data_IF_720985806548
#
_entry.id   IF_720985806548
#
_cell.length_a   1.000
_cell.length_b   1.000
_cell.length_c   1.000
_cell.angle_alpha   90.00
_cell.angle_beta   90.00
_cell.angle_gamma   90.00
#
_symmetry.space_group_name_H-M   'P 1'
#
loop_
_entity.id
_entity.type
_entity.pdbx_description
1 polymer ?
#
# COMPACT_ATOMS: atom_id res chain seq x y z
N UNK A 1 36.65 18.70 55.39
CA UNK A 1 35.48 18.14 54.75
C UNK A 1 35.30 17.40 53.75
N UNK A 2 35.91 16.05 53.52
CA UNK A 2 35.58 15.73 52.28
C UNK A 2 34.11 15.03 51.93
N UNK A 3 33.39 15.15 50.62
CA UNK A 3 32.50 14.72 50.57
C UNK A 3 31.95 13.52 50.60
N UNK A 4 31.00 12.88 51.09
CA UNK A 4 30.64 11.50 51.41
C UNK A 4 30.37 10.75 50.20
N UNK A 5 30.20 11.50 49.02
CA UNK A 5 30.33 10.94 47.57
C UNK A 5 32.01 10.07 46.39
N UNK A 6 33.01 10.85 47.81
CA UNK A 6 34.23 10.39 46.87
C UNK A 6 34.64 8.82 47.60
N UNK A 7 33.83 8.70 48.84
CA UNK A 7 33.73 6.95 49.58
C UNK A 7 32.88 5.98 48.47
N UNK A 8 31.97 6.92 48.50
CA UNK A 8 30.88 5.85 47.22
C UNK A 8 31.40 5.33 46.24
N UNK A 9 32.50 6.42 45.29
CA UNK A 9 32.78 6.22 43.85
C UNK A 9 33.80 4.98 44.04
N UNK A 10 34.35 5.40 45.29
CA UNK A 10 36.24 4.48 45.55
C UNK A 10 35.40 3.15 45.46
N UNK A 11 34.36 2.82 46.34
CA UNK A 11 33.65 1.47 46.44
C UNK A 11 32.91 0.72 45.39
N UNK A 12 32.64 1.69 44.57
CA UNK A 12 32.00 1.21 43.23
C UNK A 12 32.98 0.97 42.39
N UNK A 13 34.27 1.59 42.23
CA UNK A 13 35.31 1.10 41.10
C UNK A 13 35.91 0.04 41.59
N UNK A 14 36.46 -0.19 42.94
CA UNK A 14 36.82 -1.61 43.22
C UNK A 14 35.99 -2.75 43.04
N UNK A 15 34.60 -2.16 42.96
CA UNK A 15 33.85 -3.79 43.17
C UNK A 15 33.98 -3.90 41.27
N UNK A 16 33.99 -2.85 40.59
CA UNK A 16 33.94 -3.50 39.07
C UNK A 16 35.35 -3.98 38.85
N UNK A 17 36.42 -3.27 39.45
CA UNK A 17 37.93 -4.00 39.34
C UNK A 17 37.39 -5.57 39.75
N UNK A 18 36.64 -6.24 40.83
CA UNK A 18 37.00 -7.49 41.16
C UNK A 18 35.62 -8.27 40.21
N UNK A 19 35.14 -7.78 39.69
CA UNK A 19 34.30 -8.50 38.16
C UNK A 19 34.95 -9.20 37.14
N UNK A 20 34.78 -10.30 36.91
CA UNK A 20 35.34 -11.09 36.08
C UNK A 20 34.66 -10.54 34.54
N UNK A 21 35.06 -9.85 33.43
CA UNK A 21 33.94 -9.71 32.53
C UNK A 21 33.41 -10.98 31.68
N UNK A 22 33.27 -12.52 32.10
CA UNK A 22 32.45 -13.21 31.96
C UNK A 22 32.15 -13.54 32.64
N UNK A 23 31.23 -12.70 33.27
CA UNK A 23 30.24 -12.53 34.38
C UNK A 23 29.08 -11.94 34.25
N UNK A 24 28.97 -10.85 33.19
CA UNK A 24 28.06 -10.13 32.69
C UNK A 24 27.16 -10.62 31.82
N UNK A 25 25.90 -11.52 32.64
CA UNK A 25 24.70 -12.11 31.41
C UNK A 25 24.88 -10.66 31.02
N UNK A 26 25.26 -11.15 29.79
CA UNK A 26 24.22 -10.25 28.06
C UNK A 26 22.91 -11.39 28.39
N UNK A 27 22.29 -11.45 29.40
CA UNK A 27 20.65 -11.37 29.60
C UNK A 27 19.99 -10.31 28.96
N UNK A 28 20.21 -9.68 27.82
CA UNK A 28 18.97 -9.34 26.52
C UNK A 28 17.59 -10.12 27.03
N UNK A 29 17.38 -9.96 28.48
CA UNK A 29 16.22 -10.12 29.50
C UNK A 29 15.33 -9.86 28.05
N UNK A 30 15.04 -10.47 27.07
CA UNK A 30 13.46 -11.12 26.41
C UNK A 30 12.34 -10.85 27.99
N UNK A 31 12.03 -9.60 28.40
CA UNK A 31 11.27 -9.72 29.64
C UNK A 31 9.72 -9.63 28.88
N UNK A 32 9.17 -10.45 28.50
CA UNK A 32 7.82 -11.26 27.94
C UNK A 32 7.06 -10.51 29.43
N UNK A 33 6.81 -9.34 29.37
CA UNK A 33 6.25 -8.44 30.03
C UNK A 33 4.51 -9.08 29.94
N UNK A 34 4.21 -9.56 30.13
CA UNK A 34 2.92 -10.18 30.85
C UNK A 34 1.68 -8.71 30.98
N UNK A 35 0.28 -8.93 30.39
CA UNK A 35 -0.64 -7.70 30.78
C UNK A 35 -0.90 -7.34 32.68
N UNK A 36 0.16 -8.48 33.25
CA UNK A 36 -0.15 -8.15 34.69
C UNK A 36 1.22 -7.20 35.05
N UNK A 37 2.53 -7.89 34.31
CA UNK A 37 3.20 -6.56 34.82
C UNK A 37 3.63 -5.40 33.98
N UNK A 38 2.55 -5.76 33.51
CA UNK A 38 2.16 -4.02 32.77
C UNK A 38 1.72 -2.91 33.53
N UNK A 39 0.52 -3.56 34.10
CA UNK A 39 -0.29 -2.93 34.78
C UNK A 39 0.24 -2.65 36.13
N UNK A 40 1.13 -3.06 36.68
CA UNK A 40 1.71 -2.76 37.95
C UNK A 40 2.67 -2.19 38.13
N UNK A 41 3.57 -2.23 36.49
CA UNK A 41 4.34 -1.21 36.32
C UNK A 41 3.79 0.23 35.93
N UNK A 42 2.69 0.33 35.14
CA UNK A 42 1.69 1.81 34.92
C UNK A 42 1.31 2.40 36.41
N UNK A 43 0.74 1.14 36.89
CA UNK A 43 0.85 2.16 38.60
C UNK A 43 1.71 2.15 39.13
N UNK A 44 2.83 2.18 39.33
CA UNK A 44 4.06 2.61 39.64
C UNK A 44 4.56 4.10 39.12
N UNK A 45 4.50 3.64 37.81
CA UNK A 45 4.67 5.04 36.86
C UNK A 45 3.92 6.17 37.18
N UNK A 46 2.37 5.56 37.65
CA UNK A 46 1.48 7.00 37.63
C UNK A 46 1.36 7.29 39.28
N UNK A 47 2.27 6.82 40.20
CA UNK A 47 2.08 7.42 41.47
C UNK A 47 2.71 8.78 41.62
N UNK A 48 3.79 9.14 40.47
CA UNK A 48 4.81 9.77 40.23
C UNK A 48 4.41 11.33 39.21
N UNK A 49 4.32 12.53 39.97
CA UNK A 49 4.00 13.36 38.82
C UNK A 49 5.34 13.45 37.21
N UNK A 50 6.20 12.95 37.91
CA UNK A 50 6.80 13.22 36.51
C UNK A 50 6.31 11.43 35.29
N UNK A 51 6.27 10.71 35.94
CA UNK A 51 5.84 9.50 35.21
C UNK A 51 4.46 9.86 34.87
N UNK A 52 3.45 10.52 35.27
CA UNK A 52 2.28 11.14 34.42
C UNK A 52 2.32 12.17 33.90
N UNK A 53 3.11 12.84 33.27
CA UNK A 53 4.02 13.94 32.59
C UNK A 53 4.38 13.10 31.35
N UNK A 54 5.17 11.96 31.70
CA UNK A 54 6.25 11.15 30.60
C UNK A 54 4.68 10.14 29.70
N UNK A 55 3.91 9.77 30.92
CA UNK A 55 3.08 8.75 29.60
C UNK A 55 1.98 9.44 28.66
N UNK A 56 1.50 10.66 29.17
CA UNK A 56 0.86 11.87 28.70
C UNK A 56 1.69 12.13 27.35
N UNK A 57 2.91 12.49 27.79
CA UNK A 57 3.96 13.20 26.31
C UNK A 57 4.27 11.54 25.45
N UNK A 58 4.64 10.45 26.27
CA UNK A 58 4.35 9.08 25.41
C UNK A 58 3.29 8.64 24.24
N UNK A 59 2.21 8.49 25.04
CA UNK A 59 1.13 8.33 24.52
C UNK A 59 0.86 9.76 23.10
N UNK A 60 1.09 11.39 23.58
CA UNK A 60 0.84 11.99 22.26
C UNK A 60 1.57 11.89 20.94
N UNK A 61 3.27 11.43 21.67
CA UNK A 61 4.26 11.29 20.60
C UNK A 61 3.83 9.46 19.85
N UNK A 62 3.22 8.70 20.19
CA UNK A 62 3.14 7.68 19.91
C UNK A 62 2.07 7.83 18.40
N UNK A 63 1.05 8.69 19.11
CA UNK A 63 -0.16 8.87 18.65
C UNK A 63 0.45 9.86 16.91
N UNK A 64 1.20 10.77 17.15
CA UNK A 64 1.82 11.59 15.89
C UNK A 64 2.82 10.18 14.99
N UNK A 65 3.41 9.58 15.52
CA UNK A 65 4.34 8.12 15.26
C UNK A 65 3.29 7.47 14.05
N UNK A 66 2.77 7.25 14.88
CA UNK A 66 1.43 6.09 13.81
C UNK A 66 0.52 6.88 12.97
N UNK A 67 0.44 8.18 13.07
CA UNK A 67 -0.52 8.84 11.95
C UNK A 67 0.59 9.20 10.41
N UNK A 68 2.32 9.14 11.13
CA UNK A 68 3.01 9.68 9.97
C UNK A 68 3.34 8.45 8.94
N UNK A 69 3.46 6.88 10.04
CA UNK A 69 2.89 6.10 9.16
C UNK A 69 2.62 5.52 8.76
N UNK A 70 0.95 6.12 8.62
CA UNK A 70 -0.27 5.68 8.20
C UNK A 70 -0.07 6.96 6.77
N UNK A 71 0.40 7.59 7.07
CA UNK A 71 0.57 8.75 5.85
C UNK A 71 1.46 8.25 4.78
N UNK A 72 2.63 7.81 5.55
CA UNK A 72 3.84 7.41 4.69
C UNK A 72 3.39 5.68 4.14
N UNK A 73 2.36 5.45 4.10
CA UNK A 73 1.96 4.43 3.73
C UNK A 73 1.13 4.36 2.60
N UNK A 74 -0.04 6.05 2.98
CA UNK A 74 -0.82 6.59 1.96
C UNK A 74 0.24 6.89 0.62
N UNK A 75 1.26 7.84 0.87
CA UNK A 75 2.11 8.32 0.10
C UNK A 75 2.59 7.40 -0.92
N UNK A 76 3.01 6.32 -0.60
CA UNK A 76 3.74 5.30 -1.24
C UNK A 76 2.68 4.33 -1.67
N UNK A 77 1.35 4.59 -1.04
CA UNK A 77 -0.09 3.77 -2.56
C UNK A 77 0.04 4.97 -3.15
N UNK A 78 -0.02 5.85 -3.24
CA UNK A 78 -0.48 7.51 -3.97
C UNK A 78 0.66 6.97 -5.21
N UNK A 79 1.87 6.84 -5.01
CA UNK A 79 2.84 7.49 -5.91
C UNK A 79 3.32 5.88 -6.30
N UNK A 80 2.84 4.22 -6.03
CA UNK A 80 2.63 3.46 -6.73
C UNK A 80 2.49 3.57 -8.32
N UNK A 81 3.46 3.02 -9.09
CA UNK A 81 2.96 3.39 -10.67
C UNK A 81 2.52 2.21 -10.82
N UNK A 82 1.39 2.37 -11.71
CA UNK A 82 1.04 1.19 -12.45
C UNK A 82 1.89 0.35 -13.08
N UNK A 83 1.72 -1.35 -12.54
CA UNK A 83 2.36 -2.16 -13.11
C UNK A 83 2.65 -2.19 -14.72
N UNK A 84 3.60 -2.04 -15.13
CA UNK A 84 3.50 -1.80 -16.65
C UNK A 84 3.64 -3.10 -17.85
N UNK A 85 3.07 -3.81 -17.04
CA UNK A 85 2.48 -5.95 -17.33
C UNK A 85 1.43 -6.07 -17.57
N UNK A 86 0.67 -4.80 -16.57
CA UNK A 86 -1.01 -4.59 -16.41
C UNK A 86 -1.74 -3.72 -17.43
N UNK A 87 -0.76 -2.79 -17.60
CA UNK A 87 -0.99 -1.10 -18.50
C UNK A 87 -0.90 -1.91 -20.38
N UNK A 88 0.49 -2.55 -20.12
CA UNK A 88 0.41 -2.81 -21.88
C UNK A 88 -0.57 -3.46 -22.11
N UNK A 89 -1.11 -4.68 -21.76
CA UNK A 89 -1.93 -5.59 -22.61
C UNK A 89 -3.41 -4.26 -22.06
N UNK A 90 -3.81 -4.02 -21.38
CA UNK A 90 -4.96 -2.88 -21.58
C UNK A 90 -4.82 -1.76 -22.97
N UNK A 91 -3.72 -1.29 -23.24
CA UNK A 91 -2.88 -0.09 -24.30
C UNK A 91 -3.21 -0.94 -25.23
N UNK A 92 -2.55 -2.02 -25.57
CA UNK A 92 -3.14 -2.85 -26.94
C UNK A 92 -4.31 -2.92 -27.07
N UNK A 93 -5.23 -3.74 -25.98
CA UNK A 93 -6.80 -3.56 -26.84
C UNK A 93 -7.36 -2.37 -27.18
N UNK A 94 -6.65 -1.15 -26.37
CA UNK A 94 -7.48 0.04 -26.75
C UNK A 94 -7.02 0.34 -28.21
N UNK A 95 -5.80 0.09 -28.68
CA UNK A 95 -5.62 0.64 -30.08
C UNK A 95 -5.72 -0.48 -31.34
N UNK A 96 -6.43 -1.55 -30.78
CA UNK A 96 -7.21 -2.70 -31.65
C UNK A 96 -8.17 -2.15 -31.74
N UNK A 97 -8.90 -1.98 -31.33
CA UNK A 97 -10.56 -0.92 -30.65
C UNK A 97 -10.53 -0.28 -31.58
N UNK A 98 -9.61 0.86 -31.35
CA UNK A 98 -9.61 2.14 -31.80
C UNK A 98 -9.48 1.95 -33.63
N UNK A 99 -8.41 1.05 -33.66
CA UNK A 99 -8.07 0.74 -35.26
C UNK A 99 -9.48 -0.09 -35.76
N UNK A 100 -10.04 -0.53 -35.27
CA UNK A 100 -11.35 -1.27 -35.71
C UNK A 100 -12.59 -0.63 -36.11
N UNK A 101 -12.33 0.47 -34.85
CA UNK A 101 -13.35 1.76 -35.29
C UNK A 101 -13.06 2.51 -36.50
N UNK A 102 -11.96 3.10 -36.77
CA UNK A 102 -11.45 3.61 -37.64
C UNK A 102 -11.83 3.22 -39.11
N UNK A 103 -11.53 1.52 -39.12
CA UNK A 103 -12.06 1.03 -40.44
C UNK A 103 -13.31 0.82 -40.38
N UNK A 104 -14.28 0.74 -39.70
CA UNK A 104 -15.42 0.78 -40.15
C UNK A 104 -15.79 2.06 -40.27
N UNK A 105 -15.88 3.31 -39.80
CA UNK A 105 -16.15 4.97 -39.80
C UNK A 105 -15.91 4.84 -41.54
N UNK A 106 -14.22 4.22 -42.19
CA UNK A 106 -13.78 4.60 -43.39
C UNK A 106 -15.10 3.32 -44.53
N UNK A 107 -15.64 2.28 -44.17
CA UNK A 107 -16.40 1.27 -44.55
C UNK A 107 -17.73 2.08 -44.58
N UNK A 108 -18.19 2.52 -43.82
CA UNK A 108 -19.46 3.09 -43.30
C UNK A 108 -19.57 4.62 -44.05
N UNK A 109 -18.74 5.07 -44.37
CA UNK A 109 -18.53 6.23 -44.71
C UNK A 109 -18.39 6.26 -46.49
N UNK A 110 -17.90 4.93 -47.04
CA UNK A 110 -17.67 4.52 -48.23
C UNK A 110 -19.08 4.11 -49.12
N UNK A 111 -20.37 3.74 -47.98
CA UNK A 111 -20.72 3.12 -49.13
C UNK A 111 -22.05 4.07 -49.63
N UNK A 112 -22.69 4.38 -50.04
CA UNK A 112 -23.66 5.21 -51.47
C UNK A 112 -25.13 6.39 -49.85
N UNK A 113 -24.66 6.85 -49.70
CA UNK A 113 -25.83 7.77 -49.13
C UNK A 113 -27.43 8.15 -49.58
N UNK A 114 -28.30 8.76 -49.52
CA UNK A 114 -29.35 9.41 -50.04
C UNK A 114 -28.65 10.99 -50.62
N UNK A 115 -27.51 11.18 -50.48
CA UNK A 115 -27.40 12.33 -50.79
C UNK A 115 -26.47 11.85 -52.14
N UNK A 116 -26.30 10.44 -52.52
CA UNK A 116 -25.69 9.90 -54.34
C UNK A 116 -27.24 10.16 -55.07
N UNK A 117 -26.73 11.21 -55.80
CA UNK A 117 -27.53 11.64 -57.00
C UNK A 117 -28.42 10.85 -57.98
N UNK A 118 -27.70 9.71 -58.10
CA UNK A 118 -28.01 8.62 -59.07
C UNK A 118 -28.22 7.07 -59.01
N UNK A 119 -28.26 7.05 -57.38
CA UNK A 119 -28.71 5.54 -57.22
C UNK A 119 -30.41 5.34 -57.01
N UNK A 120 -30.36 3.88 -57.53
CA UNK A 120 -32.20 3.49 -57.32
C UNK A 120 -32.35 3.70 -55.68
N UNK A 121 -33.94 3.62 -55.28
CA UNK A 121 -34.14 3.29 -54.04
C UNK A 121 -33.45 1.73 -53.22
N UNK A 122 -33.63 0.69 -54.56
CA UNK A 122 -33.42 -0.62 -54.12
C UNK A 122 -31.68 -0.85 -53.53
N UNK A 123 -31.04 0.29 -53.90
CA UNK A 123 -29.39 0.31 -53.81
C UNK A 123 -29.20 0.96 -52.92
N UNK A 124 -29.57 2.15 -52.78
CA UNK A 124 -30.01 2.79 -51.26
C UNK A 124 -30.49 2.17 -50.01
N UNK A 125 -31.44 1.47 -50.62
CA UNK A 125 -31.68 0.59 -49.26
C UNK A 125 -30.93 -1.02 -48.71
N UNK A 126 -30.31 -1.36 -49.92
CA UNK A 126 -28.92 -1.99 -50.07
C UNK A 126 -27.44 -1.67 -48.91
N UNK A 127 -27.57 -0.17 -49.63
CA UNK A 127 -26.19 0.57 -48.69
C UNK A 127 -26.83 0.71 -47.31
N UNK A 128 -27.82 1.05 -46.72
CA UNK A 128 -28.57 1.16 -45.69
C UNK A 128 -28.22 0.53 -45.00
N UNK A 129 -28.26 -1.03 -45.23
CA UNK A 129 -28.59 -2.56 -44.80
C UNK A 129 -27.20 -3.08 -44.20
N UNK A 130 -26.45 -2.32 -45.33
CA UNK A 130 -24.50 -2.80 -45.33
C UNK A 130 -24.13 -2.16 -43.84
N UNK A 131 -24.64 -0.78 -44.24
CA UNK A 131 -24.27 -0.28 -43.08
C UNK A 131 -24.55 -0.40 -41.63
N UNK A 132 -25.94 -0.76 -41.42
CA UNK A 132 -26.34 -1.20 -40.08
C UNK A 132 -25.57 -2.75 -40.00
N UNK A 133 -25.20 -3.31 -41.11
CA UNK A 133 -24.79 -4.93 -40.86
C UNK A 133 -23.20 -4.74 -40.34
N UNK A 134 -22.45 -3.57 -40.88
CA UNK A 134 -20.99 -3.44 -40.43
C UNK A 134 -21.19 -2.47 -39.00
N UNK A 135 -21.85 -1.63 -38.34
CA UNK A 135 -22.03 -1.01 -37.49
C UNK A 135 -22.22 -2.11 -36.26
N UNK A 136 -23.56 -2.83 -36.26
CA UNK A 136 -23.30 -4.43 -35.60
C UNK A 136 -22.60 -4.60 -35.06
N UNK A 137 -21.63 -5.48 -36.06
CA UNK A 137 -20.29 -6.37 -36.33
C UNK A 137 -19.45 -5.97 -35.43
N UNK A 138 -19.11 -4.51 -35.65
CA UNK A 138 -18.17 -3.86 -34.76
C UNK A 138 -18.58 -3.30 -33.77
N UNK A 139 -19.65 -2.71 -33.28
CA UNK A 139 -20.21 -3.17 -31.89
C UNK A 139 -20.22 -4.71 -30.80
N UNK A 140 -20.86 -5.05 -31.33
CA UNK A 140 -20.24 -6.68 -31.00
C UNK A 140 -18.74 -7.40 -30.81
N UNK A 141 -18.08 -7.04 -31.40
CA UNK A 141 -16.37 -6.95 -31.36
C UNK A 141 -16.14 -5.85 -30.35
N UNK A 142 -16.36 -5.03 -30.36
CA UNK A 142 -16.19 -3.78 -29.15
C UNK A 142 -16.45 -4.77 -27.85
N UNK A 143 -18.09 -4.85 -27.51
CA UNK A 143 -18.65 -5.67 -26.36
C UNK A 143 -17.67 -6.60 -26.04
N UNK A 144 -17.42 -7.65 -27.02
CA UNK A 144 -16.85 -8.77 -26.35
C UNK A 144 -15.18 -8.39 -26.03
N UNK A 145 -14.32 -7.79 -26.53
CA UNK A 145 -13.33 -6.82 -26.42
C UNK A 145 -13.28 -6.44 -24.83
N UNK A 146 -14.24 -5.63 -24.44
CA UNK A 146 -14.81 -5.05 -23.15
C UNK A 146 -14.89 -5.77 -22.31
N UNK A 147 -15.41 -6.55 -22.61
CA UNK A 147 -15.92 -7.69 -21.45
C UNK A 147 -14.71 -8.37 -21.03
N UNK A 148 -13.77 -8.94 -21.87
CA UNK A 148 -12.63 -9.46 -22.17
C UNK A 148 -11.41 -8.57 -21.06
N UNK A 149 -11.30 -7.57 -21.25
CA UNK A 149 -10.87 -6.11 -20.69
C UNK A 149 -11.25 -6.54 -19.11
N UNK A 150 -12.49 -6.36 -19.18
CA UNK A 150 -13.21 -6.57 -17.56
C UNK A 150 -12.76 -7.96 -16.96
N UNK A 151 -13.10 -8.53 -17.78
CA UNK A 151 -12.73 -10.43 -17.25
C UNK A 151 -11.06 -10.62 -16.69
N UNK A 152 -10.12 -9.80 -17.36
CA UNK A 152 -8.68 -9.99 -17.29
C UNK A 152 -8.46 -9.30 -15.65
N UNK A 153 -9.18 -8.26 -15.50
CA UNK A 153 -9.17 -7.56 -13.89
C UNK A 153 -9.58 -8.43 -13.06
N UNK A 154 -10.73 -9.47 -13.28
CA UNK A 154 -11.26 -10.09 -12.00
C UNK A 154 -10.20 -11.25 -11.52
N UNK A 155 -9.48 -12.02 -12.56
CA UNK A 155 -8.54 -12.99 -12.32
C UNK A 155 -6.94 -11.96 -11.61
N UNK A 156 -7.35 -10.79 -11.95
CA UNK A 156 -5.75 -10.18 -11.39
C UNK A 156 -6.58 -10.27 -9.84
N UNK A 157 -7.24 -9.01 -9.56
CA UNK A 157 -7.65 -8.60 -8.45
C UNK A 157 -8.07 -9.92 -7.42
N UNK A 158 -8.09 -11.22 -8.01
CA UNK A 158 -8.17 -12.85 -6.98
C UNK A 158 -6.99 -12.62 -6.75
N UNK A 159 -5.88 -12.83 -7.78
CA UNK A 159 -4.73 -12.80 -7.52
C UNK A 159 -3.58 -12.37 -6.46
N UNK A 160 -3.98 -10.95 -6.64
CA UNK A 160 -3.90 -10.14 -5.78
C UNK A 160 -4.38 -10.30 -3.85
N UNK A 161 -5.58 -10.75 -3.93
CA UNK A 161 -6.49 -11.55 -2.83
C UNK A 161 -5.53 -12.80 -2.53
N UNK A 162 -5.35 -13.21 -3.27
CA UNK A 162 -4.10 -14.71 -2.43
C UNK A 162 -2.73 -14.33 -1.84
N UNK A 163 -2.24 -13.07 -2.00
CA UNK A 163 -0.99 -11.85 -1.81
C UNK A 163 -1.58 -11.58 -0.75
N UNK A 164 -2.38 -11.10 0.28
CA UNK A 164 -2.02 -10.87 1.41
C UNK A 164 -1.70 -12.06 2.35
N UNK A 165 -0.55 -12.10 2.37
CA UNK A 165 0.44 -12.86 3.08
C UNK A 165 0.04 -11.56 4.48
N UNK A 166 -0.07 -11.84 5.40
CA UNK A 166 -0.46 -11.37 6.94
C UNK A 166 0.35 -10.34 6.65
N UNK A 167 -0.22 -8.71 6.16
CA UNK A 167 0.15 -7.67 6.51
C UNK A 167 1.59 -7.56 7.89
N UNK A 168 2.23 -6.68 7.83
CA UNK A 168 3.52 -6.81 8.70
C UNK A 168 2.62 -6.40 10.61
N UNK A 169 1.24 -6.31 10.65
CA UNK A 169 0.45 -5.88 11.82
C UNK A 169 -0.18 -7.39 11.72
N UNK A 170 -0.50 -8.52 10.84
CA UNK A 170 -0.63 -10.05 11.56
C UNK A 170 0.00 -10.70 12.64
N UNK A 171 0.15 -10.09 13.87
CA UNK A 171 0.64 -10.78 15.08
C UNK A 171 1.58 -10.75 14.88
N UNK A 172 2.73 -10.49 14.53
CA UNK A 172 4.10 -10.61 14.91
C UNK A 172 4.59 -9.22 15.48
N UNK A 173 4.59 -9.91 16.62
CA UNK A 173 5.78 -9.34 18.15
C UNK A 173 6.19 -8.35 17.35
N UNK A 174 5.87 -7.21 17.82
CA UNK A 174 6.33 -5.95 16.70
C UNK A 174 8.25 -5.86 17.52
N UNK A 175 8.64 -6.24 16.11
CA UNK A 175 10.31 -6.69 15.89
C UNK A 175 10.86 -5.39 16.08
N UNK A 176 11.42 -4.84 17.21
CA UNK A 176 11.77 -3.72 18.13
C UNK A 176 12.46 -2.97 16.79
N UNK A 177 11.35 -2.03 16.18
CA UNK A 177 11.96 -1.08 15.61
C UNK A 177 12.47 0.39 16.64
N UNK A 178 14.49 0.30 16.65
CA UNK A 178 15.22 1.00 16.91
C UNK A 178 14.77 2.15 17.51
N UNK A 179 15.08 2.61 18.69
CA UNK A 179 14.66 3.83 19.36
C UNK A 179 14.76 5.10 18.31
N UNK A 180 14.23 5.77 17.61
CA UNK A 180 14.26 6.92 16.42
C UNK A 180 15.05 7.64 17.39
N UNK A 181 15.97 8.55 16.70
CA UNK A 181 17.28 9.64 17.37
C UNK A 181 16.71 10.78 17.67
N UNK A 182 15.13 10.70 18.54
CA UNK A 182 15.18 12.22 18.77
C UNK A 182 15.81 12.47 20.49
N UNK A 183 16.78 11.78 20.76
CA UNK A 183 17.33 11.88 21.75
C UNK A 183 18.95 11.88 21.71
N UNK A 184 19.26 13.27 20.73
CA UNK A 184 20.38 14.05 20.56
C UNK A 184 20.11 15.23 20.67
N UNK A 185 19.93 16.15 20.99
CA UNK A 185 19.96 17.55 21.36
C UNK A 185 19.84 18.16 23.09
#
# INVERSE_FOLDING_TARGET
>A
MQPLWTHLMGEWNQTLAQMDPGTMPDEETDVTLGDLDFDTIEAAVMETARGRWFLKEYARRNRNADTLAVLEALYRLKDRPLDPSTVAPLKKHLEEMAATIRRTMEEVRSLPTTESAELSEAELQQAAEQRIRQMIRTLLYLEGRIQNMIGLDKVEIERTDVSLEAGPFDGEKARHLHPHPAFLM
#
